data_IF_279670959719
#
_entry.id   IF_279670959719
#
_cell.length_a   1.000
_cell.length_b   1.000
_cell.length_c   1.000
_cell.angle_alpha   90.00
_cell.angle_beta   90.00
_cell.angle_gamma   90.00
#
_symmetry.space_group_name_H-M   'P 1'
#
loop_
_entity.id
_entity.type
_entity.pdbx_description
1 polymer ?
#
# COMPACT_ATOMS: atom_id res chain seq x y z
N UNK A 1 11.91 -5.93 14.26
CA UNK A 1 10.88 -5.54 14.27
C UNK A 1 11.03 -3.77 13.51
N UNK A 2 10.27 -4.40 11.96
CA UNK A 2 10.11 -3.20 11.37
C UNK A 2 9.19 -2.14 11.70
N UNK A 3 9.92 -0.64 11.38
CA UNK A 3 8.54 -0.08 11.26
C UNK A 3 6.71 -0.11 10.81
N UNK A 4 6.64 -0.79 9.92
CA UNK A 4 5.77 -1.73 9.28
C UNK A 4 5.58 -2.46 10.15
N UNK A 5 5.74 -3.29 10.51
CA UNK A 5 5.36 -4.54 11.69
C UNK A 5 4.92 -3.79 12.50
N UNK A 6 5.30 -2.93 13.16
CA UNK A 6 4.57 -2.35 14.30
C UNK A 6 3.37 -1.34 14.05
N UNK A 7 3.37 -1.13 12.44
CA UNK A 7 2.01 -0.28 12.10
C UNK A 7 1.00 -1.68 12.00
N UNK A 8 1.39 -2.53 11.59
CA UNK A 8 0.37 -3.42 11.07
C UNK A 8 -0.37 -4.17 12.53
N UNK A 9 0.79 -4.06 13.46
CA UNK A 9 0.35 -5.10 14.89
C UNK A 9 -0.39 -3.70 15.28
N UNK A 10 -0.61 -2.29 15.32
CA UNK A 10 -1.33 -1.69 15.89
C UNK A 10 -2.92 -1.43 15.23
N UNK A 11 -2.76 -1.56 13.80
CA UNK A 11 -4.24 -1.67 13.27
C UNK A 11 -5.10 -2.95 13.45
N UNK A 12 -3.97 -3.73 13.72
CA UNK A 12 -4.91 -5.17 14.26
C UNK A 12 -5.80 -4.79 15.78
N UNK A 13 -4.94 -4.39 16.47
CA UNK A 13 -4.90 -4.01 18.19
C UNK A 13 -6.07 -3.31 18.20
N UNK A 14 -6.30 -2.15 17.27
CA UNK A 14 -7.49 -1.05 17.10
C UNK A 14 -8.52 -1.61 16.51
N UNK A 15 -8.54 -2.78 15.39
CA UNK A 15 -9.58 -3.46 14.89
C UNK A 15 -10.08 -4.78 16.02
N UNK A 16 -9.77 -4.80 17.04
CA UNK A 16 -9.86 -6.10 17.88
C UNK A 16 -10.12 -5.67 18.65
N UNK A 17 -9.66 -4.64 19.50
CA UNK A 17 -10.17 -3.84 21.15
C UNK A 17 -11.16 -2.25 20.67
N UNK A 18 -11.91 -2.08 19.30
CA UNK A 18 -12.31 -1.08 19.67
C UNK A 18 -14.07 -2.33 19.75
N UNK A 19 -14.51 -2.50 21.72
CA UNK A 19 -15.20 -2.66 21.81
C UNK A 19 -15.67 -1.63 22.88
N UNK A 20 -16.06 -0.50 22.34
CA UNK A 20 -16.17 0.70 23.61
C UNK A 20 -17.23 1.29 22.55
N UNK A 21 -18.61 1.79 23.43
CA UNK A 21 -19.79 1.72 23.69
C UNK A 21 -20.15 2.90 23.19
N UNK A 22 -19.66 3.77 22.04
CA UNK A 22 -18.92 5.37 21.82
C UNK A 22 -19.04 5.17 20.38
N UNK A 23 -20.10 5.43 19.39
CA UNK A 23 -20.18 5.40 18.39
C UNK A 23 -18.75 6.04 17.12
N UNK A 24 -18.51 7.36 17.96
CA UNK A 24 -18.04 8.34 17.77
C UNK A 24 -16.33 7.57 17.71
N UNK A 25 -16.25 7.19 18.74
CA UNK A 25 -15.01 6.46 19.60
C UNK A 25 -14.50 5.34 18.29
N UNK A 26 -15.22 4.53 17.65
CA UNK A 26 -15.62 3.01 16.30
C UNK A 26 -14.84 3.90 15.51
N UNK A 27 -15.52 4.96 15.03
CA UNK A 27 -15.36 5.65 13.06
C UNK A 27 -13.55 5.95 13.84
N UNK A 28 -13.64 7.33 14.64
CA UNK A 28 -11.72 7.51 14.81
C UNK A 28 -11.43 6.47 14.87
N UNK A 29 -11.38 4.90 15.70
CA UNK A 29 -10.29 3.84 15.50
C UNK A 29 -10.51 3.30 13.68
N UNK A 30 -11.44 3.15 13.31
CA UNK A 30 -11.38 3.11 12.01
C UNK A 30 -11.03 3.44 11.05
N UNK A 31 -10.31 4.94 11.03
CA UNK A 31 -10.43 5.85 9.91
C UNK A 31 -8.65 6.00 10.51
N UNK A 32 -8.20 5.74 11.63
CA UNK A 32 -7.15 5.32 12.44
C UNK A 32 -6.38 4.18 11.81
N UNK A 33 -6.95 2.83 11.83
CA UNK A 33 -6.85 1.56 10.73
C UNK A 33 -6.59 1.97 9.56
N UNK A 34 -7.51 2.74 8.58
CA UNK A 34 -7.16 3.24 7.21
C UNK A 34 -5.98 4.05 7.18
N UNK A 35 -5.28 4.73 8.05
CA UNK A 35 -4.45 5.57 8.09
C UNK A 35 -3.15 5.03 7.61
N UNK A 36 -3.39 4.57 9.54
CA UNK A 36 -1.81 3.83 8.99
C UNK A 36 -1.50 2.88 8.37
N UNK A 37 -2.64 1.46 7.97
CA UNK A 37 -2.08 0.46 6.82
C UNK A 37 -2.34 1.18 5.76
N UNK A 38 -2.56 2.14 5.33
CA UNK A 38 -2.49 2.82 3.94
C UNK A 38 -0.77 3.59 3.83
N UNK A 39 -0.55 4.07 4.58
CA UNK A 39 1.02 4.69 4.72
C UNK A 39 2.35 3.20 4.56
N UNK A 40 1.96 2.33 5.78
CA UNK A 40 2.41 0.67 6.02
C UNK A 40 2.46 0.34 4.17
N UNK A 41 1.25 0.19 3.58
CA UNK A 41 1.71 -0.40 2.08
C UNK A 41 2.47 0.73 1.09
N UNK A 42 1.90 2.08 1.44
CA UNK A 42 2.96 3.27 0.41
C UNK A 42 4.31 2.96 0.67
N UNK A 43 4.53 3.25 2.01
CA UNK A 43 5.88 3.35 2.49
C UNK A 43 6.57 1.78 1.37
N UNK A 44 6.34 0.72 1.49
CA UNK A 44 6.80 -0.74 0.99
C UNK A 44 6.59 -0.46 -0.44
N UNK A 45 5.82 0.28 -1.18
CA UNK A 45 5.49 0.79 -2.63
C UNK A 45 6.74 1.17 -3.27
N UNK A 46 6.96 2.56 -2.23
CA UNK A 46 7.46 3.51 -2.48
C UNK A 46 9.08 2.93 -2.45
N UNK A 47 9.58 1.72 -1.72
CA UNK A 47 10.65 1.39 -2.23
C UNK A 47 10.89 0.39 -3.06
N UNK A 48 10.02 -0.10 -3.98
CA UNK A 48 9.48 -0.55 -4.99
C UNK A 48 9.86 0.95 -6.30
N UNK A 49 9.06 1.77 -6.08
CA UNK A 49 9.08 2.87 -6.99
C UNK A 49 10.35 3.51 -6.98
N UNK A 50 11.29 3.33 -6.07
CA UNK A 50 12.23 4.31 -6.27
C UNK A 50 13.31 3.52 -6.91
N UNK A 51 13.29 2.44 -7.34
CA UNK A 51 13.82 0.99 -8.07
C UNK A 51 13.46 1.27 -9.78
N UNK A 52 12.18 1.68 -10.17
CA UNK A 52 11.82 2.09 -11.56
C UNK A 52 11.81 3.39 -11.72
N UNK A 53 11.73 3.50 -13.44
CA UNK A 53 12.09 4.71 -13.96
C UNK A 53 11.10 5.36 -12.99
N UNK A 54 11.15 6.98 -13.30
CA UNK A 54 10.55 7.87 -12.33
C UNK A 54 9.19 7.91 -13.71
N UNK A 55 8.01 8.17 -12.72
CA UNK A 55 6.87 8.70 -14.41
C UNK A 55 7.52 10.56 -14.39
N UNK A 56 6.78 10.74 -16.09
CA UNK A 56 6.99 11.87 -16.24
C UNK A 56 6.71 13.09 -15.45
N UNK A 57 7.08 14.09 -15.56
CA UNK A 57 7.15 14.66 -14.51
C UNK A 57 5.52 15.74 -14.23
N UNK A 58 4.37 15.11 -14.00
CA UNK A 58 3.25 15.70 -13.85
C UNK A 58 2.77 16.21 -12.64
N UNK A 59 2.15 17.40 -12.55
CA UNK A 59 1.86 18.35 -11.55
C UNK A 59 0.96 17.74 -10.36
N UNK A 60 1.24 16.63 -9.87
CA UNK A 60 0.72 16.00 -8.94
C UNK A 60 1.19 15.45 -7.47
N UNK A 61 0.39 15.24 -6.68
CA UNK A 61 1.08 14.62 -5.59
C UNK A 61 1.89 13.70 -5.11
N UNK A 62 2.90 13.24 -4.65
CA UNK A 62 3.85 12.36 -4.70
C UNK A 62 3.51 10.72 -4.16
N UNK A 63 2.02 10.69 -3.60
CA UNK A 63 1.05 9.52 -3.86
C UNK A 63 0.97 8.93 -5.08
N UNK A 64 0.24 10.06 -5.93
CA UNK A 64 -0.60 10.54 -7.28
C UNK A 64 0.69 9.61 -8.37
N UNK A 65 1.70 10.04 -8.34
CA UNK A 65 3.10 10.27 -9.17
C UNK A 65 3.03 8.86 -8.99
N UNK A 66 3.56 7.90 -7.36
CA UNK A 66 3.68 6.86 -7.25
C UNK A 66 2.93 5.31 -7.90
N UNK A 67 1.97 5.60 -7.69
CA UNK A 67 0.74 5.00 -8.10
C UNK A 67 0.33 4.74 -9.99
N UNK A 68 0.89 6.12 -10.31
CA UNK A 68 0.81 6.15 -11.71
C UNK A 68 2.47 5.42 -12.25
N UNK A 69 3.28 5.47 -11.91
CA UNK A 69 4.37 5.04 -12.23
C UNK A 69 4.65 3.61 -11.88
N UNK A 70 4.10 2.84 -10.80
CA UNK A 70 3.92 1.32 -10.79
C UNK A 70 2.75 0.61 -11.86
N UNK A 71 1.49 1.91 -11.75
CA UNK A 71 0.45 1.23 -13.31
C UNK A 71 1.16 1.03 -14.75
N UNK A 72 1.70 2.07 -15.03
CA UNK A 72 2.25 2.22 -16.25
C UNK A 72 4.00 1.94 -16.05
N UNK A 73 4.24 1.00 -15.48
CA UNK A 73 6.09 0.01 -15.23
C UNK A 73 5.92 -0.21 -17.02
N UNK A 74 7.37 -0.05 -17.05
CA UNK A 74 7.97 -0.76 -18.81
C UNK A 74 7.89 -2.15 -18.17
N UNK A 75 7.82 -3.37 -19.10
CA UNK A 75 8.45 -4.60 -19.34
C UNK A 75 9.75 -4.77 -18.91
N UNK A 76 10.69 -3.83 -19.41
CA UNK A 76 12.23 -3.82 -19.27
C UNK A 76 11.98 -3.43 -18.04
N UNK A 77 11.55 -2.54 -17.72
CA UNK A 77 12.13 -1.76 -15.74
C UNK A 77 11.66 -3.17 -15.07
N UNK A 78 10.32 -3.80 -15.48
CA UNK A 78 10.53 -4.79 -14.33
C UNK A 78 10.89 -6.24 -14.65
N UNK A 79 11.75 -6.63 -15.61
CA UNK A 79 12.45 -7.58 -15.51
C UNK A 79 11.65 -8.78 -16.46
N UNK A 80 10.45 -8.94 -16.15
CA UNK A 80 9.43 -9.73 -16.77
C UNK A 80 8.01 -9.35 -17.04
N UNK A 81 7.58 -9.87 -17.88
CA UNK A 81 5.61 -9.40 -18.35
C UNK A 81 4.84 -9.86 -17.21
N UNK A 82 4.91 -10.67 -16.63
CA UNK A 82 4.30 -11.07 -15.37
C UNK A 82 4.41 -10.57 -14.05
N UNK A 83 5.83 -9.75 -13.84
CA UNK A 83 6.14 -8.97 -13.02
C UNK A 83 5.46 -7.30 -13.14
N UNK A 84 5.61 -7.04 -14.28
CA UNK A 84 4.84 -6.20 -15.12
C UNK A 84 3.74 -5.94 -14.64
N UNK A 85 2.87 -7.01 -14.51
CA UNK A 85 1.68 -7.21 -14.28
C UNK A 85 1.20 -7.21 -13.03
N UNK A 86 1.91 -7.95 -12.18
CA UNK A 86 1.95 -7.90 -10.88
C UNK A 86 2.04 -6.95 -9.85
N UNK A 87 3.23 -5.52 -10.61
CA UNK A 87 3.27 -4.28 -9.70
C UNK A 87 1.99 -3.52 -10.52
N UNK A 88 1.58 -3.68 -11.76
CA UNK A 88 0.29 -2.50 -12.27
C UNK A 88 -1.21 -3.10 -10.95
N UNK A 89 -0.86 -4.54 -10.97
CA UNK A 89 -2.49 -5.50 -9.85
C UNK A 89 -1.86 -4.61 -8.79
N UNK A 90 -0.76 -4.54 -8.03
CA UNK A 90 -0.27 -3.46 -6.99
C UNK A 90 -1.24 -2.08 -6.90
N UNK A 91 -0.39 -1.37 -8.41
CA UNK A 91 -0.99 -0.05 -8.15
C UNK A 91 -2.43 0.03 -8.47
N UNK A 92 -3.16 -0.42 -8.39
CA UNK A 92 -5.02 -0.73 -8.48
C UNK A 92 -5.57 -0.76 -7.01
N UNK A 93 -4.74 -1.85 -6.45
CA UNK A 93 -4.91 -1.69 -5.06
C UNK A 93 -4.39 -0.52 -3.69
N UNK A 94 -3.56 -0.04 -4.54
CA UNK A 94 -2.65 0.99 -3.41
C UNK A 94 -3.87 2.33 -4.03
N UNK A 95 -4.23 2.04 -5.20
CA UNK A 95 -5.09 3.30 -5.61
C UNK A 95 -6.41 3.32 -4.61
N UNK A 96 -7.23 2.06 -4.54
CA UNK A 96 -8.24 1.90 -3.93
C UNK A 96 -8.29 2.42 -2.32
N UNK A 97 -6.90 1.59 -1.64
CA UNK A 97 -6.56 1.97 -0.38
C UNK A 97 -6.37 3.68 -0.02
N UNK A 98 -5.50 4.40 -0.96
CA UNK A 98 -5.50 5.51 -1.37
C UNK A 98 -6.79 6.57 -1.24
N UNK A 99 -7.68 5.95 -2.32
CA UNK A 99 -8.81 6.48 -2.13
C UNK A 99 -9.64 6.54 -0.96
N UNK A 100 -9.69 5.25 0.11
CA UNK A 100 -10.74 5.15 1.04
C UNK A 100 -9.71 6.17 1.97
N UNK A 101 -8.43 6.00 2.38
CA UNK A 101 -7.78 7.06 3.15
C UNK A 101 -7.89 8.36 2.89
N UNK A 102 -8.44 8.75 1.97
CA UNK A 102 -8.75 10.26 1.55
C UNK A 102 -10.03 10.54 2.45
N UNK A 103 -10.67 9.64 2.06
CA UNK A 103 -12.68 9.38 2.80
C UNK A 103 -12.35 9.47 4.02
N UNK A 104 -11.25 9.13 4.38
CA UNK A 104 -11.07 8.51 6.17
C UNK A 104 -10.58 9.86 6.76
N UNK A 105 -9.49 10.88 6.11
CA UNK A 105 -9.26 11.91 6.01
C UNK A 105 -9.64 13.36 5.98
N UNK A 106 -10.12 12.96 5.36
CA UNK A 106 -10.80 14.63 4.83
C UNK A 106 -13.03 14.52 5.06
N UNK A 107 -13.40 13.59 4.44
CA UNK A 107 -15.09 13.24 4.73
C UNK A 107 -15.44 12.86 6.02
N UNK A 108 -15.14 13.96 7.17
CA UNK A 108 -15.54 13.39 8.31
C UNK A 108 -16.62 13.40 8.86
N UNK A 109 -17.81 13.84 8.13
CA UNK A 109 -19.19 13.84 7.74
C UNK A 109 -19.80 12.58 7.33
N UNK A 110 -18.55 11.76 6.34
CA UNK A 110 -19.96 10.65 6.06
C UNK A 110 -18.87 9.56 6.58
N UNK A 111 -19.44 8.32 7.28
CA UNK A 111 -19.07 7.16 7.87
C UNK A 111 -18.60 6.13 7.12
N UNK A 112 -17.87 5.55 8.02
CA UNK A 112 -16.60 3.99 7.26
C UNK A 112 -17.50 2.73 7.31
N UNK A 113 -17.72 2.41 6.27
CA UNK A 113 -18.35 1.22 6.01
C UNK A 113 -17.66 -0.14 6.47
N UNK A 114 -18.02 -1.04 7.16
CA UNK A 114 -17.29 -2.16 7.69
C UNK A 114 -16.78 -2.89 6.39
N UNK A 115 -17.65 -2.89 5.52
CA UNK A 115 -16.97 -3.41 4.38
C UNK A 115 -15.67 -2.94 3.39
N UNK A 116 -16.04 -1.35 3.50
CA UNK A 116 -14.87 -0.68 2.95
C UNK A 116 -13.27 -0.71 3.88
N UNK A 117 -13.51 -1.21 4.55
CA UNK A 117 -12.60 -1.19 5.73
C UNK A 117 -11.97 -2.55 5.54
N UNK A 118 -12.71 -3.89 5.57
CA UNK A 118 -12.52 -5.61 5.36
C UNK A 118 -11.80 -5.19 3.39
N UNK A 119 -12.48 -4.52 2.39
CA UNK A 119 -12.07 -4.60 1.45
C UNK A 119 -10.20 -3.79 1.35
N UNK A 120 -10.12 -3.06 2.13
CA UNK A 120 -8.64 -1.99 2.75
C UNK A 120 -7.60 -3.15 2.84
N UNK A 121 -7.87 -3.84 3.87
CA UNK A 121 -7.24 -4.74 4.94
C UNK A 121 -6.60 -6.01 4.01
N UNK A 122 -7.63 -6.28 3.43
CA UNK A 122 -7.30 -7.23 1.87
C UNK A 122 -6.75 -6.67 0.75
N UNK A 123 -6.46 -4.99 0.34
CA UNK A 123 -5.56 -4.56 -0.70
C UNK A 123 -4.49 -4.59 0.09
N UNK A 124 -4.26 -3.91 1.57
CA UNK A 124 -3.15 -3.60 2.12
C UNK A 124 -2.02 -5.34 1.87
N UNK A 125 -3.06 -6.23 2.59
CA UNK A 125 -2.26 -7.53 2.91
C UNK A 125 -2.09 -7.95 1.26
N UNK A 126 -2.44 -7.86 0.59
CA UNK A 126 -2.25 -8.95 -0.65
C UNK A 126 -0.90 -7.58 -1.26
N UNK A 127 -0.84 -6.30 -1.18
CA UNK A 127 0.55 -5.60 -1.54
C UNK A 127 1.51 -6.39 -0.51
N UNK A 128 0.97 -6.04 0.78
CA UNK A 128 2.67 -6.40 1.37
C UNK A 128 2.76 -8.07 1.48
N UNK A 129 2.08 -8.54 1.31
CA UNK A 129 2.28 -10.61 0.54
C UNK A 129 3.05 -9.97 -0.43
N UNK A 130 2.71 -9.51 -1.39
CA UNK A 130 3.20 -10.11 -2.69
C UNK A 130 4.49 -9.23 -3.66
N UNK A 131 4.54 -7.80 -2.67
CA UNK A 131 5.26 -7.04 -2.36
C UNK A 131 6.82 -7.46 -2.80
N UNK A 132 7.46 -8.45 -1.86
CA UNK A 132 8.43 -8.76 -1.29
C UNK A 132 9.47 -9.73 -2.76
N UNK A 133 8.34 -10.31 -2.97
CA UNK A 133 8.49 -11.57 -4.16
C UNK A 133 9.46 -10.66 -5.15
N UNK A 134 8.24 -9.80 -5.67
CA UNK A 134 8.62 -8.88 -6.88
C UNK A 134 9.85 -8.10 -6.70
N UNK A 135 9.67 -7.60 -5.16
CA UNK A 135 11.37 -6.57 -5.17
C UNK A 135 12.62 -7.85 -5.39
N UNK A 136 12.54 -8.96 -5.04
CA UNK A 136 13.32 -9.74 -4.72
C UNK A 136 13.94 -10.30 -6.37
N UNK A 137 13.09 -10.67 -6.96
CA UNK A 137 12.63 -11.14 -8.83
C UNK A 137 13.64 -9.75 -9.45
N UNK A 138 13.78 -8.38 -8.75
CA UNK A 138 14.34 -7.13 -9.54
C UNK A 138 16.04 -7.11 -8.95
N UNK A 139 15.74 -7.56 -7.77
CA UNK A 139 17.15 -7.51 -7.37
C UNK A 139 18.64 -8.75 -7.97
N UNK A 140 19.20 -8.06 -9.14
CA UNK A 140 20.32 -9.03 -9.52
C UNK A 140 20.92 -9.82 -8.83
N UNK A 141 20.56 -11.14 -8.99
CA UNK A 141 21.33 -12.36 -8.01
C UNK A 141 22.67 -12.31 -8.02
N UNK A 142 23.11 -11.55 -6.67
CA UNK A 142 24.72 -11.49 -6.59
C UNK A 142 25.05 -13.07 -7.49
N UNK A 143 25.66 -12.48 -8.67
CA UNK A 143 26.47 -13.93 -8.94
C UNK A 143 27.91 -14.14 -7.94
N UNK A 144 27.59 -14.69 -7.74
CA UNK A 144 28.12 -15.70 -7.01
C UNK A 144 29.52 -16.32 -8.08
N UNK A 145 30.31 -15.18 -8.59
CA UNK A 145 31.70 -15.27 -9.09
C UNK A 145 32.53 -16.73 -8.22
N UNK A 146 32.46 -17.57 -8.47
CA UNK A 146 33.33 -18.41 -7.42
C UNK A 146 34.33 -18.10 -8.77
N UNK A 147 35.39 -17.86 -7.82
CA UNK A 147 37.06 -18.05 -8.78
C UNK A 147 37.70 -18.79 -7.50
#
# INVERSE_FOLDING_TARGET
>A
MTATDELIEFSKYLFNETTIEDYAHTNQALRTCIHKSYYAAYHECKLLGDKLPQAENTNTGSHESLIRQLKNVPISSAGTKNNAKRIRTISLWLLQAKTLRCKADYLLDSEIDVREIEQHDINVRKILRDLPTIVNDLTPQQKTSNV
#
